data_IF_890303297556
#
_entry.id   IF_890303297556
#
_cell.length_a   1.000
_cell.length_b   1.000
_cell.length_c   1.000
_cell.angle_alpha   90.00
_cell.angle_beta   90.00
_cell.angle_gamma   90.00
#
_symmetry.space_group_name_H-M   'P 1'
#
loop_
_entity.id
_entity.type
_entity.pdbx_description
1 polymer ?
#
# COMPACT_ATOMS: atom_id res chain seq x y z
N UNK A 1 12.37 -8.92 -26.47
CA UNK A 1 11.34 -9.19 -25.85
C UNK A 1 10.79 -8.47 -24.66
N UNK A 2 9.96 -7.05 -24.58
CA UNK A 2 9.44 -5.87 -23.67
C UNK A 2 8.15 -5.25 -24.09
N UNK A 3 7.67 -4.92 -23.18
CA UNK A 3 6.88 -4.29 -22.90
C UNK A 3 6.76 -2.50 -22.72
N UNK A 4 6.41 -1.78 -23.86
CA UNK A 4 6.53 -0.59 -23.81
C UNK A 4 5.28 0.40 -23.39
N UNK A 5 5.45 1.12 -22.58
CA UNK A 5 3.64 1.96 -22.17
C UNK A 5 4.40 3.35 -22.09
N UNK A 6 3.72 4.03 -22.71
CA UNK A 6 3.55 5.19 -22.64
C UNK A 6 2.17 6.14 -21.80
N UNK A 7 2.37 6.69 -20.50
CA UNK A 7 1.63 7.28 -19.81
C UNK A 7 1.70 8.61 -19.89
N UNK A 8 0.18 9.26 -20.22
CA UNK A 8 0.05 10.58 -19.76
C UNK A 8 -0.17 11.05 -18.61
N UNK A 9 0.52 12.00 -17.61
CA UNK A 9 0.43 12.18 -16.33
C UNK A 9 -0.14 14.05 -16.50
N UNK A 10 -1.10 13.64 -16.61
CA UNK A 10 -2.30 15.05 -16.53
C UNK A 10 -1.87 15.89 -16.00
N UNK A 11 -1.97 17.19 -15.66
CA UNK A 11 -1.77 18.49 -14.88
C UNK A 11 -3.62 18.23 -14.12
N UNK A 12 -3.44 17.82 -12.93
CA UNK A 12 -4.54 18.18 -12.22
C UNK A 12 -4.82 19.32 -11.75
N UNK A 13 -5.92 20.08 -12.54
CA UNK A 13 -6.37 21.28 -11.88
C UNK A 13 -7.34 20.85 -10.94
N UNK A 14 -7.31 19.94 -9.88
CA UNK A 14 -8.43 19.85 -9.31
C UNK A 14 -8.14 20.74 -8.41
N UNK A 15 -8.77 21.94 -7.19
CA UNK A 15 -8.85 23.08 -6.15
C UNK A 15 -8.76 21.62 -5.06
N UNK A 16 -8.66 20.48 -5.18
CA UNK A 16 -8.61 18.97 -4.42
C UNK A 16 -6.79 18.88 -3.71
N UNK A 17 -5.88 20.00 -4.23
CA UNK A 17 -4.30 19.82 -3.45
C UNK A 17 -4.66 20.52 -2.34
N UNK A 18 -5.98 21.39 -2.28
CA UNK A 18 -5.83 22.26 -0.82
C UNK A 18 -6.56 21.17 0.50
N UNK A 19 -6.56 19.76 -0.02
CA UNK A 19 -7.24 18.92 0.98
C UNK A 19 -5.84 18.34 1.36
N UNK A 20 -5.33 18.06 0.85
CA UNK A 20 -4.13 17.14 1.32
C UNK A 20 -2.58 18.23 1.61
N UNK A 21 -2.19 18.51 2.71
CA UNK A 21 -1.64 19.61 3.30
C UNK A 21 -0.32 18.41 2.54
N UNK A 22 -0.40 18.78 1.22
CA UNK A 22 1.52 18.09 0.48
C UNK A 22 1.67 19.58 0.25
N UNK A 23 2.48 20.39 1.15
CA UNK A 23 3.42 21.32 0.83
C UNK A 23 3.80 21.04 -0.71
N UNK A 24 4.65 19.89 -1.18
CA UNK A 24 5.31 19.64 -2.39
C UNK A 24 4.59 18.97 -2.91
N UNK A 25 4.03 19.45 -4.63
CA UNK A 25 3.45 18.82 -5.56
C UNK A 25 4.29 18.00 -6.45
N UNK A 26 5.01 17.13 -6.36
CA UNK A 26 5.25 16.04 -6.71
C UNK A 26 4.86 15.67 -8.26
N UNK A 27 5.04 16.05 -9.10
CA UNK A 27 4.91 15.39 -10.75
C UNK A 27 5.98 14.67 -11.29
N UNK A 28 5.13 13.35 -11.52
CA UNK A 28 5.39 12.28 -11.66
C UNK A 28 4.76 10.82 -11.69
N UNK A 29 5.13 9.69 -11.59
CA UNK A 29 4.57 8.47 -11.54
C UNK A 29 5.31 7.47 -10.64
N UNK A 30 4.59 6.73 -9.77
CA UNK A 30 5.63 5.87 -9.06
C UNK A 30 5.41 4.65 -9.95
N UNK A 31 5.96 3.85 -10.01
CA UNK A 31 6.10 2.14 -10.56
C UNK A 31 6.44 1.59 -9.62
N UNK A 32 5.14 0.64 -9.57
CA UNK A 32 5.63 -0.66 -8.37
C UNK A 32 5.32 -1.93 -9.00
N UNK A 33 6.65 -2.82 -9.56
CA UNK A 33 6.41 -4.71 -10.16
C UNK A 33 6.20 -4.88 -9.12
N UNK A 34 5.41 -5.83 -8.97
CA UNK A 34 5.26 -7.37 -7.89
C UNK A 34 4.49 -8.58 -8.56
N UNK A 35 4.46 -9.41 -7.62
CA UNK A 35 3.18 -10.18 -8.05
C UNK A 35 1.92 -9.77 -8.06
N UNK A 36 1.41 -10.66 -8.34
CA UNK A 36 -0.27 -10.16 -8.67
C UNK A 36 -0.65 -10.46 -7.27
N UNK A 37 -0.40 -11.69 -6.65
CA UNK A 37 -1.17 -12.10 -5.01
C UNK A 37 -0.41 -10.76 -3.86
N UNK A 38 1.26 -9.84 -4.18
CA UNK A 38 1.66 -9.42 -3.40
C UNK A 38 0.85 -7.96 -3.04
N UNK A 39 0.46 -7.63 -2.53
CA UNK A 39 -0.02 -6.03 -2.24
C UNK A 39 1.22 -5.00 -2.22
N UNK A 40 1.23 -4.64 -3.11
CA UNK A 40 1.64 -2.84 -2.92
C UNK A 40 1.97 -2.34 -1.81
N UNK A 41 3.36 -1.64 -1.41
CA UNK A 41 2.96 -0.95 -0.26
C UNK A 41 3.82 0.35 -0.92
N UNK A 42 3.25 1.70 -0.45
CA UNK A 42 3.66 2.98 -0.18
C UNK A 42 5.37 3.21 -0.33
N UNK A 43 5.71 2.38 0.04
CA UNK A 43 7.53 2.51 0.27
C UNK A 43 8.29 1.56 -0.54
N UNK A 44 7.14 0.78 -1.30
CA UNK A 44 7.91 -0.28 -2.69
C UNK A 44 7.72 0.90 -4.00
N UNK A 45 8.81 0.36 -5.25
CA UNK A 45 8.61 1.01 -6.01
C UNK A 45 9.88 2.47 -6.11
N UNK A 46 10.18 3.10 -7.32
CA UNK A 46 10.45 4.05 -7.85
C UNK A 46 9.77 4.96 -8.39
N UNK A 47 10.34 6.22 -8.86
CA UNK A 47 9.56 7.63 -9.14
C UNK A 47 10.00 7.70 -10.43
N UNK A 48 9.02 7.89 -11.55
CA UNK A 48 9.75 8.07 -12.99
C UNK A 48 9.21 9.66 -12.79
N UNK A 49 10.01 10.47 -13.84
CA UNK A 49 9.63 11.95 -14.15
C UNK A 49 8.92 11.86 -15.62
N UNK A 50 8.03 12.93 -15.65
CA UNK A 50 7.29 13.26 -16.88
C UNK A 50 8.45 13.91 -17.91
N UNK A 51 8.45 13.33 -18.52
CA UNK A 51 8.90 13.66 -20.23
C UNK A 51 10.69 13.10 -20.61
N UNK A 52 10.74 11.99 -20.28
CA UNK A 52 12.05 10.94 -20.07
C UNK A 52 11.25 9.74 -20.51
N UNK A 53 12.49 8.94 -21.17
CA UNK A 53 12.09 7.37 -21.18
C UNK A 53 12.66 7.11 -19.97
N UNK A 54 12.03 5.81 -19.23
CA UNK A 54 12.84 5.25 -18.42
C UNK A 54 13.22 3.77 -18.94
N UNK A 55 14.22 3.11 -19.12
CA UNK A 55 14.61 1.73 -19.45
C UNK A 55 14.77 0.87 -17.72
N UNK A 56 13.90 -0.04 -17.86
CA UNK A 56 13.77 -0.83 -16.78
C UNK A 56 13.79 -2.26 -16.73
N UNK A 57 15.22 -2.86 -16.21
CA UNK A 57 15.71 -4.52 -16.38
C UNK A 57 14.92 -4.90 -15.13
N UNK A 58 13.90 -6.01 -15.67
CA UNK A 58 13.78 -6.69 -14.08
C UNK A 58 14.38 -8.14 -14.30
N UNK A 59 14.47 -8.17 -13.00
CA UNK A 59 15.44 -9.40 -12.83
C UNK A 59 14.42 -10.50 -11.14
N UNK A 60 14.02 -11.59 -11.63
CA UNK A 60 12.86 -12.17 -10.39
C UNK A 60 14.00 -13.10 -9.86
N UNK A 61 14.00 -13.02 -8.50
CA UNK A 61 14.92 -13.52 -7.59
C UNK A 61 13.71 -14.62 -6.90
N UNK A 62 13.85 -15.83 -6.25
CA UNK A 62 13.06 -16.70 -5.15
C UNK A 62 13.87 -16.52 -4.01
N UNK A 63 13.08 -16.17 -2.71
CA UNK A 63 13.88 -16.43 -1.38
C UNK A 63 13.09 -17.43 -1.07
N UNK A 64 13.49 -18.17 -0.18
CA UNK A 64 12.33 -19.47 0.39
C UNK A 64 14.03 -19.68 1.63
N UNK A 65 12.80 -19.18 2.90
CA UNK A 65 13.51 -19.49 4.17
C UNK A 65 12.85 -20.70 5.03
N UNK A 66 13.22 -21.79 4.82
CA UNK A 66 12.91 -23.03 5.46
C UNK A 66 12.52 -23.29 7.23
N UNK A 67 11.58 -23.74 7.59
CA UNK A 67 11.16 -23.54 8.79
C UNK A 67 11.90 -24.35 10.24
N UNK A 68 11.88 -24.36 11.39
CA UNK A 68 12.40 -25.16 11.89
C UNK A 68 13.17 -26.47 11.86
N UNK A 69 14.30 -27.04 11.87
CA UNK A 69 15.21 -26.47 12.91
C UNK A 69 16.03 -25.57 11.93
N UNK A 70 16.09 -24.68 10.75
CA UNK A 70 16.99 -24.41 9.54
C UNK A 70 16.78 -22.92 9.91
N UNK A 71 16.03 -22.43 10.60
CA UNK A 71 15.97 -21.07 10.64
C UNK A 71 14.49 -20.74 12.22
N UNK A 72 13.77 -19.69 12.37
CA UNK A 72 13.13 -19.13 13.15
C UNK A 72 11.88 -18.76 12.98
N UNK A 73 12.12 -19.10 11.31
CA UNK A 73 10.50 -19.00 10.47
C UNK A 73 9.32 -20.05 10.97
N UNK A 74 8.46 -19.50 11.21
CA UNK A 74 7.03 -20.40 11.47
C UNK A 74 5.99 -20.57 10.31
N UNK A 75 5.84 -21.76 10.39
CA UNK A 75 4.59 -22.17 8.94
C UNK A 75 3.21 -21.54 9.44
N UNK A 76 2.83 -20.54 8.61
CA UNK A 76 1.52 -19.62 8.58
C UNK A 76 0.42 -20.27 8.99
N UNK A 77 0.13 -21.50 8.66
CA UNK A 77 -0.97 -22.49 8.84
C UNK A 77 -1.45 -22.44 9.54
N UNK A 78 -0.36 -22.46 11.22
CA UNK A 78 -0.84 -22.47 12.32
C UNK A 78 -1.60 -21.19 12.65
N UNK A 79 -1.51 -19.69 12.08
CA UNK A 79 -1.38 -18.40 12.48
C UNK A 79 -2.88 -18.53 12.41
N UNK A 80 -3.25 -17.27 13.35
CA UNK A 80 -5.13 -17.05 13.83
C UNK A 80 -5.39 -15.77 13.87
N UNK A 81 -5.09 -14.32 12.84
CA UNK A 81 -5.69 -13.17 13.83
C UNK A 81 -6.85 -12.54 12.40
N UNK A 82 -7.41 -11.73 12.95
CA UNK A 82 -8.66 -11.18 11.87
C UNK A 82 -7.99 -10.57 10.46
N UNK A 83 -6.88 -9.94 10.18
CA UNK A 83 -5.89 -9.49 9.26
C UNK A 83 -5.32 -10.17 8.41
N UNK A 84 -5.14 -11.69 8.87
CA UNK A 84 -4.71 -12.29 8.29
C UNK A 84 -5.21 -13.28 7.77
N UNK A 85 -6.73 -13.73 8.29
CA UNK A 85 -8.00 -14.34 7.57
C UNK A 85 -8.19 -13.50 6.35
N UNK A 86 -8.50 -12.09 6.68
CA UNK A 86 -8.66 -11.40 5.24
C UNK A 86 -8.25 -11.09 4.12
N UNK A 87 -6.48 -11.20 4.27
CA UNK A 87 -5.76 -11.41 3.14
C UNK A 87 -5.74 -12.49 2.40
N UNK A 88 -5.88 -13.90 3.22
CA UNK A 88 -6.07 -15.03 2.69
C UNK A 88 -7.31 -15.25 1.83
N UNK A 89 -8.67 -14.69 2.52
CA UNK A 89 -9.58 -15.01 2.00
C UNK A 89 -9.67 -14.39 0.78
N UNK A 90 -9.25 -13.06 0.22
CA UNK A 90 -8.62 -12.29 -0.97
C UNK A 90 -7.90 -12.71 -1.54
N UNK A 91 -7.04 -13.95 -1.33
CA UNK A 91 -5.96 -14.44 -1.88
C UNK A 91 -4.73 -13.76 -2.15
N UNK A 92 -4.26 -13.05 -1.28
CA UNK A 92 -2.58 -12.41 -0.62
C UNK A 92 -2.06 -13.15 -0.01
N UNK A 93 -0.86 -12.82 -0.62
CA UNK A 93 -0.03 -13.49 -0.24
C UNK A 93 0.44 -12.52 1.19
N UNK A 94 0.79 -13.21 2.40
CA UNK A 94 0.68 -12.70 3.45
C UNK A 94 2.64 -11.94 3.32
N UNK A 95 2.60 -10.92 3.73
CA UNK A 95 3.86 -10.04 3.95
C UNK A 95 3.51 -9.28 5.24
N UNK A 96 4.76 -9.24 6.10
CA UNK A 96 5.01 -8.22 7.44
C UNK A 96 4.19 -6.83 7.02
N UNK A 97 4.74 -6.43 6.68
CA UNK A 97 4.69 -4.71 6.08
C UNK A 97 3.73 -4.01 5.43
N UNK A 98 2.58 -5.38 4.77
CA UNK A 98 1.11 -5.62 4.12
C UNK A 98 0.48 -5.56 5.46
N UNK A 99 0.58 -6.46 6.02
CA UNK A 99 0.10 -7.22 7.41
C UNK A 99 -0.24 -5.65 8.39
N UNK A 100 0.92 -4.54 8.57
CA UNK A 100 1.44 -3.81 9.60
C UNK A 100 0.32 -2.45 9.21
N UNK A 101 0.63 -2.64 7.63
CA UNK A 101 -0.70 -1.24 7.00
C UNK A 101 -1.91 -1.51 7.19
N UNK A 102 -2.39 -2.88 6.40
CA UNK A 102 -3.58 -3.46 6.78
C UNK A 102 -4.49 -3.11 8.02
N UNK A 103 -3.73 -3.40 9.36
CA UNK A 103 -3.86 -3.20 10.83
C UNK A 103 -3.92 -2.19 11.57
N UNK A 104 -3.30 -1.10 10.40
CA UNK A 104 -3.30 0.32 10.64
C UNK A 104 -4.71 0.91 10.14
N UNK A 105 -5.18 0.34 8.73
CA UNK A 105 -6.25 0.78 8.11
C UNK A 105 -7.05 0.29 9.13
N UNK A 106 -7.36 -0.89 9.47
CA UNK A 106 -8.87 -1.96 9.99
C UNK A 106 -8.86 -0.81 11.30
N UNK A 107 -7.81 -0.38 11.65
CA UNK A 107 -7.98 0.81 12.81
C UNK A 107 -8.64 2.29 12.51
N UNK A 108 -8.06 2.52 11.33
CA UNK A 108 -8.79 3.90 10.71
C UNK A 108 -10.23 3.46 10.81
N UNK A 109 -10.72 2.54 10.15
CA UNK A 109 -11.88 2.41 9.84
C UNK A 109 -12.78 1.78 10.90
N UNK A 110 -12.26 1.37 12.08
CA UNK A 110 -13.02 1.08 13.50
C UNK A 110 -13.23 2.68 14.30
N UNK A 111 -12.22 3.57 13.83
CA UNK A 111 -12.48 4.75 15.08
C UNK A 111 -13.32 5.95 13.83
N UNK A 112 -13.06 6.17 12.49
CA UNK A 112 -13.48 7.08 11.43
C UNK A 112 -14.71 6.53 10.76
N UNK A 113 -15.10 5.61 10.53
CA UNK A 113 -15.83 4.74 9.80
C UNK A 113 -15.53 5.25 7.85
N UNK A 114 -14.27 4.93 8.12
CA UNK A 114 -13.57 5.30 6.60
C UNK A 114 -12.38 5.28 6.54
N UNK A 115 -11.73 4.72 5.42
CA UNK A 115 -10.66 4.15 4.89
C UNK A 115 -9.83 5.60 4.79
N UNK A 116 -8.40 5.38 4.88
CA UNK A 116 -7.66 6.25 4.78
C UNK A 116 -7.15 5.71 3.43
N UNK A 117 -7.06 6.74 2.47
CA UNK A 117 -6.55 6.51 1.07
C UNK A 117 -4.84 6.91 0.96
N UNK A 118 -4.22 6.60 1.55
CA UNK A 118 -2.64 6.52 2.01
C UNK A 118 -2.03 5.10 2.15
N UNK A 119 -2.94 4.32 3.09
CA UNK A 119 -3.16 2.53 2.95
C UNK A 119 -3.88 2.43 2.22
N UNK A 120 -3.34 0.71 1.84
CA UNK A 120 -4.21 0.03 1.00
C UNK A 120 -5.48 -0.84 1.82
N UNK A 121 -6.52 -0.70 0.89
CA UNK A 121 -7.85 -0.87 1.33
C UNK A 121 -8.57 -2.09 0.68
N UNK A 122 -8.17 -3.08 1.38
CA UNK A 122 -9.07 -4.53 1.16
C UNK A 122 -11.15 -4.83 1.61
N UNK A 123 -10.86 -3.58 2.65
CA UNK A 123 -12.43 -3.41 3.09
C UNK A 123 -13.08 -2.66 2.31
N UNK A 124 -14.62 -2.99 2.17
CA UNK A 124 -15.64 -2.58 1.11
C UNK A 124 -16.46 -1.43 2.05
N UNK A 125 -15.14 -0.86 2.78
CA UNK A 125 -15.60 1.04 2.90
C UNK A 125 -15.25 2.13 1.82
N UNK A 126 -15.75 3.20 2.64
CA UNK A 126 -15.91 4.48 1.30
C UNK A 126 -14.51 5.03 2.30
N UNK A 127 -13.73 6.02 1.54
CA UNK A 127 -13.09 6.91 1.38
C UNK A 127 -13.33 7.72 2.41
N UNK A 128 -12.43 8.24 3.17
CA UNK A 128 -11.88 9.43 4.08
C UNK A 128 -12.37 10.68 2.86
N UNK A 129 -13.10 11.47 2.72
CA UNK A 129 -13.61 12.97 1.78
C UNK A 129 -13.82 13.78 2.17
N UNK A 130 -13.93 14.23 3.39
CA UNK A 130 -14.75 15.28 4.06
C UNK A 130 -13.44 15.62 4.75
N UNK A 131 -13.51 17.09 5.75
CA UNK A 131 -11.87 17.64 6.71
C UNK A 131 -11.95 16.78 7.70
N UNK A 132 -13.17 16.54 8.45
CA UNK A 132 -12.98 16.02 9.55
C UNK A 132 -12.76 14.42 9.36
N UNK A 133 -12.94 13.39 8.64
CA UNK A 133 -12.90 12.10 8.50
C UNK A 133 -11.42 12.04 8.40
N UNK A 134 -10.83 13.35 7.34
CA UNK A 134 -9.41 13.10 7.05
C UNK A 134 -8.16 13.59 8.62
N UNK A 135 -8.51 14.65 9.48
CA UNK A 135 -8.48 14.76 10.22
C UNK A 135 -8.47 13.54 11.25
N UNK A 136 -9.55 12.71 11.86
CA UNK A 136 -9.54 11.68 12.23
C UNK A 136 -8.83 10.64 12.07
N UNK A 137 -8.53 10.35 10.73
CA UNK A 137 -7.84 9.52 10.13
C UNK A 137 -6.15 9.40 9.96
N UNK A 138 -5.73 10.56 9.64
CA UNK A 138 -4.47 11.20 10.20
C UNK A 138 -4.03 11.33 11.48
N UNK A 139 -5.11 11.69 12.49
CA UNK A 139 -4.60 11.65 14.16
C UNK A 139 -4.75 9.85 13.87
N UNK A 140 -5.54 9.56 14.01
CA UNK A 140 -5.62 7.29 14.19
C UNK A 140 -4.26 6.53 14.01
N UNK A 141 -3.49 7.53 12.61
CA UNK A 141 -2.63 6.90 12.01
C UNK A 141 -1.05 6.99 12.60
N UNK A 142 -1.11 8.20 13.52
CA UNK A 142 0.12 8.50 14.32
C UNK A 142 -0.35 7.77 15.64
N UNK A 143 -1.14 7.56 16.32
CA UNK A 143 -1.86 7.32 17.62
C UNK A 143 -1.74 5.61 17.80
N UNK A 144 -1.53 5.18 16.47
CA UNK A 144 -1.48 3.50 16.30
C UNK A 144 0.40 3.15 16.44
N UNK A 145 0.75 3.85 16.31
CA UNK A 145 2.63 3.70 16.55
C UNK A 145 3.57 4.20 18.05
N UNK A 146 2.14 4.54 18.88
CA UNK A 146 2.63 5.32 19.92
C UNK A 146 2.46 4.33 21.09
#
# INVERSE_FOLDING_TARGET
NGIYMELFIGASHTNQTKLLNFDQIYRGLRLIINNQSIIPISTEGFDIQPGVCTNIELKKTYVEHLPDPYSSCKDLSSYSSTVYNDMIAKNLTYRQESCIELCQQAYIIKNCSCFSPQFINIYDENPCTNKEEQKCANKDSIDYFL
#
